data_IF_008266035972
#
_entry.id   IF_008266035972
#
_cell.length_a   1.000
_cell.length_b   1.000
_cell.length_c   1.000
_cell.angle_alpha   90.00
_cell.angle_beta   90.00
_cell.angle_gamma   90.00
#
_symmetry.space_group_name_H-M   'P 1'
#
loop_
_entity.id
_entity.type
_entity.pdbx_description
1 polymer ?
#
# COMPACT_ATOMS: atom_id res chain seq x y z
N UNK A 1 22.78 31.30 46.78
CA UNK A 1 21.81 30.44 47.46
C UNK A 1 20.62 30.44 46.77
N UNK A 2 20.55 29.01 45.88
CA UNK A 2 18.74 28.79 45.59
C UNK A 2 17.47 30.01 45.40
N UNK A 3 16.45 29.76 44.51
CA UNK A 3 16.43 28.63 43.28
C UNK A 3 15.78 29.29 42.38
N UNK A 4 15.55 28.99 41.11
CA UNK A 4 15.05 27.80 40.46
C UNK A 4 13.54 28.01 40.12
N UNK A 5 13.58 28.61 39.00
CA UNK A 5 12.40 29.05 38.73
C UNK A 5 11.65 27.89 37.32
N UNK A 6 11.15 26.73 37.28
CA UNK A 6 10.57 25.99 36.78
C UNK A 6 10.27 26.15 35.13
N UNK A 7 10.82 25.17 34.70
CA UNK A 7 9.95 24.65 33.38
C UNK A 7 10.15 24.80 31.70
N UNK A 8 10.88 24.84 31.50
CA UNK A 8 11.07 24.98 29.84
C UNK A 8 10.57 23.60 29.37
N UNK A 9 9.18 23.50 28.86
CA UNK A 9 8.23 22.96 28.42
C UNK A 9 8.83 22.73 26.51
N UNK A 10 9.88 21.54 27.06
CA UNK A 10 10.05 20.61 25.87
C UNK A 10 10.13 19.09 26.26
N UNK A 11 8.57 18.91 25.32
CA UNK A 11 8.54 17.94 24.63
C UNK A 11 6.93 17.57 23.93
N UNK A 12 6.48 18.26 22.76
CA UNK A 12 5.46 17.83 21.77
C UNK A 12 6.42 17.66 20.58
N UNK A 13 6.73 15.91 20.22
CA UNK A 13 7.28 15.87 18.91
C UNK A 13 5.72 15.70 17.81
N UNK A 14 5.50 16.94 17.68
CA UNK A 14 4.23 16.59 16.19
C UNK A 14 5.14 16.05 15.07
N UNK A 15 5.41 14.57 15.08
CA UNK A 15 5.67 13.76 13.83
C UNK A 15 5.06 14.64 12.53
N UNK A 16 5.62 15.27 11.80
CA UNK A 16 5.33 15.96 10.42
C UNK A 16 5.36 14.72 9.97
N UNK A 17 4.14 13.86 9.77
CA UNK A 17 3.86 12.72 7.96
C UNK A 17 4.21 13.81 6.88
N UNK A 18 5.29 13.44 5.70
CA UNK A 18 5.25 14.17 4.62
C UNK A 18 3.53 14.64 4.11
N UNK A 19 3.59 15.75 4.31
CA UNK A 19 3.19 16.26 3.31
C UNK A 19 3.27 16.24 1.75
N UNK A 20 2.89 15.65 1.03
CA UNK A 20 3.03 15.85 -0.14
C UNK A 20 1.60 15.87 -1.13
N UNK A 21 1.91 16.93 -1.86
CA UNK A 21 0.18 17.38 -2.90
C UNK A 21 -0.58 15.94 -3.45
N UNK A 22 -1.33 16.45 -3.08
CA UNK A 22 -2.50 15.65 -3.83
C UNK A 22 -3.26 16.99 -5.31
N UNK A 23 -2.86 16.27 -6.92
CA UNK A 23 -3.43 17.02 -7.70
C UNK A 23 -4.90 16.55 -7.86
N UNK A 24 -5.63 17.59 -7.88
CA UNK A 24 -7.44 16.71 -7.58
C UNK A 24 -7.95 16.09 -8.78
N UNK A 25 -7.05 15.82 -9.86
CA UNK A 25 -7.62 15.39 -11.38
C UNK A 25 -7.81 13.70 -11.41
N UNK A 26 -8.32 13.06 -10.58
CA UNK A 26 -9.16 11.58 -10.35
C UNK A 26 -10.60 11.32 -9.85
N UNK A 27 -11.36 12.05 -10.71
CA UNK A 27 -12.72 12.14 -10.59
C UNK A 27 -13.41 10.96 -10.50
N UNK A 28 -12.65 9.51 -10.27
CA UNK A 28 -13.45 8.14 -10.58
C UNK A 28 -13.33 7.83 -9.09
N UNK A 29 -13.69 6.86 -8.64
CA UNK A 29 -14.32 6.01 -7.13
C UNK A 29 -12.92 5.61 -6.66
N UNK A 30 -12.79 6.36 -5.06
CA UNK A 30 -11.28 6.14 -4.56
C UNK A 30 -11.34 4.50 -4.94
N UNK A 31 -9.91 3.50 -4.94
CA UNK A 31 -9.85 2.58 -4.72
C UNK A 31 -8.81 2.31 -3.22
N UNK A 32 -9.39 1.36 -2.48
CA UNK A 32 -8.40 0.44 -1.54
C UNK A 32 -8.04 -0.72 -1.32
N UNK A 33 -7.09 -0.81 -0.54
CA UNK A 33 -6.09 -2.08 -0.24
C UNK A 33 -6.11 -2.35 1.65
N UNK A 34 -6.68 -3.20 2.05
CA UNK A 34 -7.17 -3.43 3.36
C UNK A 34 -5.99 -4.86 3.54
N UNK A 35 -5.05 -4.80 4.50
CA UNK A 35 -4.44 -5.65 4.83
C UNK A 35 -5.27 -6.68 5.80
N UNK A 36 -5.40 -8.14 5.25
CA UNK A 36 -6.06 -8.91 6.17
C UNK A 36 -4.99 -10.44 6.93
N UNK A 37 -4.09 -10.72 5.93
CA UNK A 37 -2.96 -11.30 6.43
C UNK A 37 -1.68 -10.67 6.77
N UNK A 38 -0.87 -10.50 7.82
CA UNK A 38 0.58 -10.09 7.19
C UNK A 38 1.34 -9.01 8.52
N UNK A 39 2.24 -8.51 8.73
CA UNK A 39 2.67 -7.84 10.12
C UNK A 39 1.62 -7.00 10.37
N UNK A 40 0.75 -6.18 9.57
CA UNK A 40 0.14 -5.16 10.00
C UNK A 40 -1.44 -5.13 9.98
N UNK A 41 -2.26 -6.58 10.09
CA UNK A 41 -3.82 -6.90 9.94
C UNK A 41 -4.48 -5.71 10.38
N UNK A 42 -5.46 -4.97 9.07
CA UNK A 42 -6.62 -3.88 9.22
C UNK A 42 -6.07 -2.91 8.58
N UNK A 43 -4.34 -2.74 8.75
CA UNK A 43 -4.25 -1.18 7.97
C UNK A 43 -4.75 -1.37 6.41
N UNK A 44 -5.41 -0.37 6.06
CA UNK A 44 -5.94 0.38 4.82
C UNK A 44 -4.85 1.30 4.11
N UNK A 45 -4.70 1.04 2.81
CA UNK A 45 -4.07 2.20 1.51
C UNK A 45 -4.90 2.63 0.82
N UNK A 46 -4.79 3.83 0.25
CA UNK A 46 -5.50 4.15 -0.46
C UNK A 46 -4.81 4.22 -1.97
N UNK A 47 -5.45 3.92 -2.90
CA UNK A 47 -5.02 4.24 -4.50
C UNK A 47 -5.00 5.78 -4.72
N UNK A 48 -4.52 6.37 -4.30
CA UNK A 48 -4.54 8.07 -4.95
C UNK A 48 -3.77 8.26 -5.88
N UNK A 49 -2.91 7.55 -6.89
CA UNK A 49 -2.29 8.02 -7.90
C UNK A 49 -2.38 6.84 -8.96
N UNK A 50 -2.03 6.71 -10.63
CA UNK A 50 -2.15 6.04 -11.36
C UNK A 50 -1.09 4.93 -11.01
N UNK A 51 -0.12 4.62 -10.45
CA UNK A 51 0.62 3.00 -10.24
C UNK A 51 1.26 3.46 -8.76
N UNK A 52 0.54 2.21 -8.11
CA UNK A 52 0.83 2.36 -6.83
C UNK A 52 2.23 1.08 -6.59
N UNK A 53 2.96 1.01 -6.31
CA UNK A 53 3.81 0.11 -5.85
C UNK A 53 3.70 -0.61 -4.66
N UNK A 54 3.83 -1.91 -4.57
CA UNK A 54 3.89 -2.94 -3.08
C UNK A 54 4.84 -3.88 -2.98
N UNK A 55 5.72 -3.55 -2.15
CA UNK A 55 6.95 -4.69 -1.98
C UNK A 55 7.26 -3.87 -0.25
N UNK A 56 8.89 -5.00 -0.38
CA UNK A 56 9.26 -5.08 1.14
C UNK A 56 10.56 -3.61 0.99
N UNK A 57 10.78 -3.19 0.13
CA UNK A 57 11.52 -2.14 0.22
C UNK A 57 10.92 -0.80 0.58
N UNK A 58 11.72 -0.34 1.61
CA UNK A 58 11.11 1.38 2.14
C UNK A 58 10.78 2.41 1.49
N UNK A 59 10.89 2.24 -0.44
CA UNK A 59 10.83 2.88 -1.06
C UNK A 59 9.59 2.46 -1.63
N UNK A 60 8.69 1.81 -1.64
CA UNK A 60 7.72 1.13 -2.20
C UNK A 60 6.21 1.46 -1.55
N UNK A 61 5.46 2.15 -1.78
CA UNK A 61 3.94 2.97 -1.30
C UNK A 61 3.31 2.07 -0.36
N UNK A 62 3.13 1.02 -0.48
CA UNK A 62 2.64 -0.09 0.15
C UNK A 62 4.43 -1.12 0.95
N UNK A 63 4.69 -0.37 1.62
CA UNK A 63 6.03 -1.17 2.57
C UNK A 63 5.11 -2.81 3.18
N UNK A 64 5.98 -3.58 2.55
CA UNK A 64 5.26 -5.02 3.64
C UNK A 64 6.71 -5.15 3.81
N UNK A 65 6.42 -5.73 5.25
CA UNK A 65 7.53 -6.40 6.02
C UNK A 65 7.54 -7.73 6.08
N UNK A 66 7.54 -8.14 4.78
CA UNK A 66 7.74 -9.67 4.81
C UNK A 66 8.60 -10.36 3.78
N UNK A 67 9.64 -11.18 3.80
CA UNK A 67 10.94 -11.56 4.00
C UNK A 67 10.45 -12.30 2.18
N UNK A 68 9.17 -13.24 1.87
CA UNK A 68 8.86 -13.61 0.92
C UNK A 68 7.99 -12.51 0.13
N UNK A 69 8.56 -11.39 0.02
CA UNK A 69 7.86 -10.23 -0.90
C UNK A 69 9.41 -9.81 -1.60
N UNK A 70 9.37 -9.60 -2.74
CA UNK A 70 10.06 -8.69 -3.50
C UNK A 70 10.49 -7.11 -2.94
N UNK A 71 11.51 -6.78 -3.21
CA UNK A 71 11.70 -5.30 -3.13
C UNK A 71 10.59 -4.47 -3.67
N UNK A 72 10.60 -4.84 -5.14
CA UNK A 72 9.58 -4.54 -5.96
C UNK A 72 8.42 -5.75 -6.21
N UNK A 73 7.49 -5.85 -5.76
CA UNK A 73 6.51 -7.19 -6.33
C UNK A 73 5.71 -6.79 -6.97
N UNK A 74 5.12 -5.95 -6.43
CA UNK A 74 3.69 -5.82 -7.54
C UNK A 74 3.02 -4.52 -7.86
N UNK A 75 2.63 -3.73 -8.55
CA UNK A 75 1.87 -2.45 -8.80
C UNK A 75 0.73 -2.77 -8.74
N UNK A 76 -0.33 -1.52 -8.14
CA UNK A 76 -1.98 -1.44 -8.11
C UNK A 76 -2.00 -0.71 -9.00
N UNK A 77 -2.77 -0.31 -10.52
CA UNK A 77 -2.35 0.62 -11.65
C UNK A 77 -4.06 0.96 -11.35
N UNK A 78 -4.55 2.25 -11.03
CA UNK A 78 -5.72 2.82 -11.98
C UNK A 78 -5.88 2.82 -12.83
N UNK A 79 -6.65 2.31 -13.75
CA UNK A 79 -6.80 2.78 -15.22
C UNK A 79 -7.87 3.39 -15.34
N UNK A 80 -8.09 4.15 -14.70
CA UNK A 80 -9.77 5.42 -14.70
C UNK A 80 -10.93 4.60 -14.33
N UNK A 81 -11.62 5.44 -14.65
CA UNK A 81 -13.60 4.98 -14.39
C UNK A 81 -13.71 3.83 -13.34
N UNK A 82 -13.10 4.08 -12.37
CA UNK A 82 -13.15 3.17 -11.46
C UNK A 82 -12.60 1.67 -11.39
N UNK A 83 -11.53 1.56 -12.74
CA UNK A 83 -11.16 0.21 -12.96
C UNK A 83 -9.95 0.24 -12.41
N UNK A 84 -9.69 -0.96 -11.88
CA UNK A 84 -8.08 -1.10 -11.54
C UNK A 84 -7.66 -2.57 -11.87
N UNK A 85 -6.25 -2.27 -11.68
CA UNK A 85 -5.27 -3.77 -12.17
C UNK A 85 -4.17 -4.21 -11.34
N UNK A 86 -3.86 -5.46 -11.17
CA UNK A 86 -2.87 -5.56 -10.34
C UNK A 86 -1.61 -6.02 -11.59
N UNK A 87 -0.70 -5.65 -11.43
CA UNK A 87 0.84 -6.05 -12.57
C UNK A 87 1.51 -6.50 -10.98
N UNK A 88 1.80 -7.83 -11.42
CA UNK A 88 3.18 -8.65 -11.01
C UNK A 88 4.77 -8.11 -11.19
N UNK A 89 5.61 -7.32 -10.59
CA UNK A 89 6.27 -6.58 -11.40
C UNK A 89 8.21 -7.58 -11.38
N UNK A 90 8.16 -8.88 -11.36
CA UNK A 90 8.70 -9.98 -11.83
C UNK A 90 9.11 -10.65 -10.37
N UNK A 91 8.28 -10.73 -9.13
CA UNK A 91 8.22 -11.14 -8.22
C UNK A 91 9.21 -12.54 -7.89
N UNK A 92 9.77 -12.62 -6.97
CA UNK A 92 10.21 -14.13 -7.07
C UNK A 92 9.02 -15.33 -6.71
N UNK A 93 8.41 -15.01 -5.32
CA UNK A 93 7.33 -16.14 -5.39
C UNK A 93 5.89 -16.06 -6.13
N UNK A 94 6.18 -14.99 -6.97
CA UNK A 94 4.89 -14.91 -7.93
C UNK A 94 3.52 -13.87 -6.80
N UNK A 95 2.82 -13.46 -7.57
CA UNK A 95 1.24 -12.83 -6.99
C UNK A 95 0.72 -13.55 -7.21
N UNK A 96 -0.75 -13.94 -6.15
CA UNK A 96 -1.64 -14.85 -6.21
C UNK A 96 -3.04 -14.37 -5.86
N UNK A 97 -4.21 -13.77 -6.85
CA UNK A 97 -5.29 -13.20 -6.80
C UNK A 97 -5.95 -14.50 -6.76
N UNK A 98 -7.12 -14.70 -5.42
CA UNK A 98 -7.65 -15.49 -4.66
C UNK A 98 -7.27 -16.75 -5.16
N UNK A 99 -6.18 -16.79 -4.64
CA UNK A 99 -5.83 -18.24 -4.43
C UNK A 99 -4.84 -18.91 -5.96
N UNK A 100 -4.95 -18.51 -7.14
CA UNK A 100 -4.62 -17.82 -8.33
C UNK A 100 -3.44 -17.36 -8.81
N UNK A 101 -2.55 -17.98 -9.28
CA UNK A 101 -1.11 -17.16 -9.45
C UNK A 101 -1.09 -16.30 -11.14
N UNK A 102 -1.18 -14.90 -10.44
CA UNK A 102 -0.96 -13.99 -12.15
C UNK A 102 -0.10 -14.39 -12.70
N UNK A 103 0.31 -13.99 -14.24
CA UNK A 103 1.14 -13.93 -14.89
C UNK A 103 2.22 -12.68 -14.85
N UNK A 104 3.29 -13.30 -14.56
CA UNK A 104 4.20 -12.10 -14.19
C UNK A 104 4.12 -10.65 -15.61
N UNK A 105 4.13 -9.34 -15.28
CA UNK A 105 4.70 -8.22 -16.35
C UNK A 105 3.28 -7.97 -16.76
N UNK A 106 2.22 -8.97 -16.76
CA UNK A 106 1.26 -8.62 -17.19
C UNK A 106 -0.15 -8.14 -16.16
N UNK A 107 -0.80 -7.21 -16.64
CA UNK A 107 -1.85 -6.23 -15.44
C UNK A 107 -3.29 -7.64 -15.60
N UNK A 108 -3.60 -7.84 -14.51
CA UNK A 108 -4.79 -8.95 -13.77
C UNK A 108 -5.90 -7.23 -13.84
N UNK A 109 -7.04 -7.67 -14.35
CA UNK A 109 -8.01 -6.71 -13.84
C UNK A 109 -8.59 -7.09 -12.23
N UNK A 110 -8.59 -5.95 -11.29
CA UNK A 110 -9.11 -6.41 -9.93
C UNK A 110 -11.01 -6.10 -10.42
N UNK A 111 -11.50 -7.16 -8.63
CA UNK A 111 -12.67 -7.12 -8.53
C UNK A 111 -12.92 -6.99 -7.13
N UNK A 112 -13.58 -5.89 -6.80
CA UNK A 112 -13.95 -5.62 -5.16
C UNK A 112 -14.29 -7.08 -4.43
N UNK A 113 -13.55 -7.20 -3.82
CA UNK A 113 -13.21 -8.38 -2.74
C UNK A 113 -12.62 -9.15 -2.88
N UNK A 114 -11.50 -9.01 -4.37
CA UNK A 114 -10.24 -10.01 -4.67
C UNK A 114 -9.27 -9.86 -3.50
N UNK A 115 -8.50 -11.11 -3.55
CA UNK A 115 -7.73 -11.40 -2.13
C UNK A 115 -6.25 -11.71 -2.58
N UNK A 116 -5.37 -10.47 -2.64
CA UNK A 116 -4.40 -10.39 -3.28
C UNK A 116 -3.16 -10.94 -2.13
N UNK A 117 -2.22 -12.00 -2.71
CA UNK A 117 -1.50 -12.71 -1.77
C UNK A 117 0.18 -12.38 -2.45
N UNK A 118 0.78 -12.33 -2.05
CA UNK A 118 2.28 -11.18 -1.78
C UNK A 118 2.99 -12.20 -0.96
N UNK A 119 3.66 -13.12 -0.76
CA UNK A 119 4.48 -13.75 -0.11
C UNK A 119 3.87 -14.74 0.97
N UNK A 120 3.10 -14.10 2.33
CA UNK A 120 2.84 -14.00 3.70
C UNK A 120 1.86 -13.46 3.83
N UNK A 121 1.70 -12.03 2.95
CA UNK A 121 0.61 -11.13 3.47
C UNK A 121 -0.43 -11.18 2.34
N UNK A 122 -1.57 -10.54 2.87
CA UNK A 122 -2.86 -10.48 2.23
C UNK A 122 -3.01 -9.59 2.10
N UNK A 123 -3.90 -9.07 0.87
CA UNK A 123 -4.25 -7.80 1.00
C UNK A 123 -5.77 -7.96 0.51
N UNK A 124 -6.70 -6.89 0.58
CA UNK A 124 -8.43 -7.23 -0.17
C UNK A 124 -8.57 -5.93 -0.76
N UNK A 125 -8.84 -5.80 -2.35
CA UNK A 125 -9.19 -4.72 -3.03
C UNK A 125 -10.63 -4.80 -2.71
N UNK A 126 -11.09 -3.10 -2.49
CA UNK A 126 -12.31 -2.80 -2.04
C UNK A 126 -12.11 -1.70 -3.32
N UNK A 127 -13.53 -1.00 -3.29
CA UNK A 127 -13.80 0.13 -4.61
C UNK A 127 -14.90 0.81 -3.47
N UNK A 128 -14.73 2.48 -3.95
CA UNK A 128 -15.69 2.77 -3.38
C UNK A 128 -17.47 3.27 -4.06
#
# INVERSE_FOLDING_TARGET
MYGGGVDNDKTMLRSQGPQMGVNPQMGGGVGFVRVEEGKEPGRVYEIRKESLSMGRSRESDIFLEDLAVSRLHASLVNMGNGSYALKDEGSANGTKVNGQLVNKFQTYPLQEGDRIQLGQTVLVFAKK
#
